data_IF_751695689518
#
_entry.id   IF_751695689518
#
_cell.length_a   1.000
_cell.length_b   1.000
_cell.length_c   1.000
_cell.angle_alpha   90.00
_cell.angle_beta   90.00
_cell.angle_gamma   90.00
#
_symmetry.space_group_name_H-M   'P 1'
#
loop_
_entity.id
_entity.type
_entity.pdbx_description
1 polymer ?
#
# COMPACT_ATOMS: atom_id res chain seq x y z
N UNK A 1 48.16 51.42 -5.21
CA UNK A 1 47.79 52.14 -6.63
C UNK A 1 46.84 51.25 -7.31
N UNK A 2 45.56 51.88 -7.17
CA UNK A 2 44.56 50.99 -7.91
C UNK A 2 44.19 51.61 -9.14
N UNK A 3 43.89 51.14 -10.29
CA UNK A 3 43.67 52.52 -11.68
C UNK A 3 42.18 51.43 -11.16
N UNK A 4 40.96 52.95 -11.21
CA UNK A 4 39.64 52.82 -11.76
C UNK A 4 39.63 53.07 -13.46
N UNK A 5 39.23 52.01 -14.05
CA UNK A 5 38.72 51.90 -14.95
C UNK A 5 37.26 52.27 -15.37
N UNK A 6 36.99 53.34 -15.43
CA UNK A 6 35.15 53.93 -16.06
C UNK A 6 35.54 53.79 -17.49
N UNK A 7 34.41 52.38 -18.13
CA UNK A 7 34.25 52.79 -18.84
C UNK A 7 32.75 52.84 -19.27
N UNK A 8 32.49 54.46 -20.24
CA UNK A 8 31.33 54.62 -20.80
C UNK A 8 30.51 53.91 -21.81
N UNK A 9 29.81 53.22 -21.58
CA UNK A 9 29.38 52.73 -22.76
C UNK A 9 27.64 53.69 -23.39
N UNK A 10 27.97 53.78 -24.52
CA UNK A 10 26.81 54.56 -25.24
C UNK A 10 25.20 54.55 -25.42
N UNK A 11 24.51 55.05 -25.25
CA UNK A 11 23.13 54.57 -25.10
C UNK A 11 22.94 55.04 -26.75
N UNK A 12 22.82 54.07 -28.03
CA UNK A 12 22.05 54.36 -28.74
C UNK A 12 20.23 54.59 -28.60
N UNK A 13 19.27 55.24 -28.73
CA UNK A 13 18.51 54.98 -28.76
C UNK A 13 17.65 54.75 -30.42
N UNK A 14 17.22 53.13 -30.67
CA UNK A 14 16.65 53.31 -31.88
C UNK A 14 15.11 53.60 -31.63
N UNK A 15 14.75 54.52 -31.98
CA UNK A 15 13.38 54.60 -32.18
C UNK A 15 13.03 53.97 -33.40
N UNK A 16 12.55 52.79 -33.34
CA UNK A 16 11.66 51.67 -34.05
C UNK A 16 10.31 51.23 -33.42
N UNK A 17 9.49 51.69 -35.26
CA UNK A 17 8.32 51.57 -34.81
C UNK A 17 7.41 49.94 -34.54
N UNK A 18 7.56 49.51 -33.39
CA UNK A 18 6.82 48.95 -32.73
C UNK A 18 5.50 49.00 -31.78
N UNK A 19 4.83 49.39 -32.51
CA UNK A 19 3.37 49.57 -32.14
C UNK A 19 2.31 49.00 -33.22
N UNK A 20 2.22 47.73 -32.39
CA UNK A 20 0.64 47.16 -32.94
C UNK A 20 0.50 45.87 -33.26
N UNK A 21 1.67 45.15 -32.55
CA UNK A 21 1.22 43.50 -32.08
C UNK A 21 0.78 43.14 -31.15
N UNK A 22 0.33 43.69 -30.01
CA UNK A 22 -0.22 43.84 -29.11
C UNK A 22 -1.63 43.37 -28.86
N UNK A 23 -2.64 43.38 -30.04
CA UNK A 23 -3.78 43.88 -30.15
C UNK A 23 -4.91 42.31 -30.02
N UNK A 24 -3.95 41.04 -30.45
CA UNK A 24 -4.76 39.61 -30.48
C UNK A 24 -4.58 39.53 -28.84
N UNK A 25 -5.55 39.32 -28.10
CA UNK A 25 -5.69 38.98 -26.70
C UNK A 25 -5.76 37.39 -27.25
N UNK A 26 -3.92 36.99 -26.02
CA UNK A 26 -3.45 35.79 -25.89
C UNK A 26 -4.46 34.48 -25.94
N UNK A 27 -4.80 33.79 -27.15
CA UNK A 27 -5.53 32.70 -26.76
C UNK A 27 -5.53 31.83 -25.64
N UNK A 28 -6.53 32.27 -24.71
CA UNK A 28 -6.47 31.57 -23.04
C UNK A 28 -6.49 29.69 -24.24
N UNK A 29 -5.37 28.99 -23.65
CA UNK A 29 -4.94 27.41 -23.82
C UNK A 29 -5.74 26.98 -22.73
N UNK A 30 -6.70 26.37 -23.07
CA UNK A 30 -7.71 25.64 -22.54
C UNK A 30 -7.34 24.01 -22.30
N UNK A 31 -6.69 23.57 -21.06
CA UNK A 31 -6.48 22.26 -20.63
C UNK A 31 -7.57 21.46 -20.30
N UNK A 32 -8.19 21.34 -21.45
CA UNK A 32 -9.35 20.38 -20.87
C UNK A 32 -9.15 18.76 -21.05
N UNK A 33 -7.96 18.79 -21.26
CA UNK A 33 -8.04 17.00 -21.35
C UNK A 33 -7.01 16.88 -20.02
N UNK A 34 -6.58 17.91 -19.44
CA UNK A 34 -6.40 17.62 -18.14
C UNK A 34 -7.28 17.76 -17.21
N UNK A 35 -8.31 18.81 -16.77
CA UNK A 35 -9.39 18.77 -16.42
C UNK A 35 -10.08 17.77 -16.41
N UNK A 36 -10.60 17.52 -17.67
CA UNK A 36 -10.93 15.66 -17.44
C UNK A 36 -10.26 14.09 -16.57
N UNK A 37 -8.92 14.15 -17.01
CA UNK A 37 -8.07 12.99 -16.47
C UNK A 37 -7.78 13.72 -14.83
N UNK A 38 -8.11 14.56 -14.05
CA UNK A 38 -8.04 15.05 -12.72
C UNK A 38 -9.56 14.78 -12.11
N UNK A 39 -10.80 15.09 -12.79
CA UNK A 39 -12.35 14.65 -12.56
C UNK A 39 -12.43 12.89 -12.02
N UNK A 40 -11.96 12.44 -13.30
CA UNK A 40 -11.78 10.96 -13.72
C UNK A 40 -11.28 10.20 -12.88
N UNK A 41 -9.93 10.82 -12.63
CA UNK A 41 -9.45 10.11 -11.06
C UNK A 41 -9.72 10.29 -9.79
N UNK A 42 -10.50 11.42 -9.59
CA UNK A 42 -10.88 11.12 -7.96
C UNK A 42 -12.24 10.31 -7.97
N UNK A 43 -12.99 10.39 -9.48
CA UNK A 43 -14.04 9.73 -9.18
C UNK A 43 -13.53 8.18 -9.11
N UNK A 44 -12.83 7.61 -10.45
CA UNK A 44 -12.53 6.48 -9.96
C UNK A 44 -11.50 5.73 -8.79
N UNK A 45 -10.98 7.04 -8.23
CA UNK A 45 -10.82 6.73 -6.63
C UNK A 45 -11.18 5.94 -5.52
N UNK A 46 -12.32 7.21 -5.85
CA UNK A 46 -13.59 6.61 -4.69
C UNK A 46 -14.49 5.69 -5.12
N UNK A 47 -14.71 5.15 -6.65
CA UNK A 47 -15.48 4.03 -6.33
C UNK A 47 -14.18 2.72 -6.62
N UNK A 48 -13.54 2.58 -6.89
CA UNK A 48 -12.36 1.53 -6.99
C UNK A 48 -12.17 1.37 -4.89
N UNK A 49 -11.99 2.48 -3.78
CA UNK A 49 -11.87 2.60 -2.66
C UNK A 49 -13.22 2.24 -2.33
N UNK A 50 -14.40 2.23 -2.48
CA UNK A 50 -15.21 1.99 -2.18
C UNK A 50 -15.78 0.44 -2.34
N UNK A 51 -15.59 -0.34 -3.55
CA UNK A 51 -15.28 -1.29 -3.68
C UNK A 51 -14.72 -2.13 -3.13
N UNK A 52 -13.08 -2.30 -3.08
CA UNK A 52 -12.66 -2.64 -2.14
C UNK A 52 -13.10 -3.06 -0.85
N UNK A 53 -13.29 -1.86 -0.32
CA UNK A 53 -13.70 -1.67 1.39
C UNK A 53 -15.24 -2.63 1.59
N UNK A 54 -15.96 -2.32 0.41
CA UNK A 54 -17.08 -3.68 0.30
C UNK A 54 -16.56 -4.99 0.35
N UNK A 55 -15.77 -5.73 -0.64
CA UNK A 55 -15.08 -6.55 -0.43
C UNK A 55 -13.98 -6.93 0.84
N UNK A 56 -13.43 -6.44 1.31
CA UNK A 56 -13.22 -6.48 2.38
C UNK A 56 -14.21 -6.65 4.05
N UNK A 57 -15.02 -5.88 3.67
CA UNK A 57 -16.34 -6.35 4.65
C UNK A 57 -16.84 -7.66 4.29
N UNK A 58 -17.17 -7.93 2.98
CA UNK A 58 -17.83 -9.39 2.81
C UNK A 58 -16.67 -10.41 3.39
N UNK A 59 -15.53 -10.52 2.85
CA UNK A 59 -14.95 -10.89 3.61
C UNK A 59 -15.21 -11.79 4.93
N UNK A 60 -15.55 -13.26 5.08
CA UNK A 60 -16.26 -13.33 5.84
C UNK A 60 -15.59 -13.60 7.15
N UNK A 61 -15.70 -12.94 8.28
CA UNK A 61 -15.82 -12.57 9.98
C UNK A 61 -15.81 -14.35 10.45
N UNK A 62 -15.67 -15.50 9.55
CA UNK A 62 -15.73 -16.61 10.20
C UNK A 62 -14.83 -16.86 12.13
N UNK A 63 -15.50 -16.43 12.90
CA UNK A 63 -15.39 -16.54 13.94
C UNK A 63 -16.32 -16.68 15.33
N UNK A 64 -17.64 -16.30 14.72
CA UNK A 64 -18.56 -16.15 16.14
C UNK A 64 -19.25 -17.50 16.43
N UNK A 65 -19.64 -18.91 15.74
CA UNK A 65 -20.08 -20.27 15.50
C UNK A 65 -19.74 -21.08 15.85
N UNK A 66 -18.11 -21.43 15.66
CA UNK A 66 -17.32 -22.31 15.68
C UNK A 66 -16.84 -22.40 16.92
N UNK A 67 -17.00 -23.43 18.11
CA UNK A 67 -16.19 -23.63 19.10
C UNK A 67 -14.07 -23.42 18.63
N UNK A 68 -13.85 -23.08 18.00
CA UNK A 68 -12.82 -22.45 17.60
C UNK A 68 -12.02 -21.68 18.47
N UNK A 69 -11.12 -22.17 18.95
CA UNK A 69 -9.80 -20.82 19.30
C UNK A 69 -10.77 -19.83 19.04
N UNK A 70 -10.50 -18.95 20.57
CA UNK A 70 -10.83 -16.84 19.91
C UNK A 70 -9.53 -16.59 19.05
N UNK A 71 -10.33 -15.74 18.10
CA UNK A 71 -8.89 -14.84 17.32
C UNK A 71 -7.69 -14.87 18.10
N UNK A 72 -6.66 -14.86 17.82
CA UNK A 72 -5.41 -15.05 18.53
C UNK A 72 -5.29 -13.20 18.69
N UNK A 73 -4.85 -12.45 19.65
CA UNK A 73 -4.51 -11.51 20.25
C UNK A 73 -4.36 -10.69 19.05
N UNK A 74 -2.76 -11.00 18.63
CA UNK A 74 -2.06 -10.74 17.55
C UNK A 74 -2.73 -10.53 16.51
N UNK A 75 -3.56 -11.44 15.89
CA UNK A 75 -4.25 -11.08 14.33
C UNK A 75 -5.24 -9.87 14.68
N UNK A 76 -5.85 -9.69 15.98
CA UNK A 76 -7.08 -8.56 15.85
C UNK A 76 -5.86 -7.21 16.13
N UNK A 77 -4.96 -7.33 17.12
CA UNK A 77 -3.57 -5.90 16.84
C UNK A 77 -3.33 -5.63 15.34
N UNK A 78 -3.15 -6.79 14.24
CA UNK A 78 -2.25 -6.31 13.02
C UNK A 78 -3.78 -5.61 12.30
N UNK A 79 -4.55 -6.24 12.70
CA UNK A 79 -6.48 -5.55 11.60
C UNK A 79 -6.45 -4.33 12.01
N UNK A 80 -6.30 -4.32 13.18
CA UNK A 80 -6.96 -2.81 13.63
C UNK A 80 -5.46 -1.93 13.41
N UNK A 81 -4.18 -2.11 13.83
CA UNK A 81 -3.21 -1.50 12.72
C UNK A 81 -3.07 -1.11 11.59
N UNK A 82 -3.29 -1.74 10.42
CA UNK A 82 -3.53 -2.11 9.17
C UNK A 82 -4.92 -0.78 9.16
N UNK A 83 -5.70 -0.97 9.74
CA UNK A 83 -7.10 -0.49 9.19
C UNK A 83 -6.20 1.53 9.82
N UNK A 84 -6.32 1.26 11.26
CA UNK A 84 -5.78 2.74 11.28
C UNK A 84 -4.92 3.65 10.99
N UNK A 85 -3.57 2.72 10.01
CA UNK A 85 -2.63 3.04 8.95
C UNK A 85 -3.34 3.67 7.95
N UNK A 86 -4.10 2.73 7.23
CA UNK A 86 -5.07 3.30 6.15
C UNK A 86 -5.34 4.56 6.13
N UNK A 87 -6.35 4.37 7.47
CA UNK A 87 -6.93 5.88 7.62
C UNK A 87 -5.88 7.08 7.76
N UNK A 88 -4.81 6.59 8.35
CA UNK A 88 -3.56 7.91 8.85
C UNK A 88 -3.44 8.00 7.12
N UNK A 89 -2.72 7.38 6.56
CA UNK A 89 -2.78 7.59 4.95
C UNK A 89 -3.68 8.39 4.08
N UNK A 90 -5.11 7.50 3.89
CA UNK A 90 -5.79 8.41 3.37
C UNK A 90 -6.18 10.06 3.63
N UNK A 91 -6.05 10.06 5.07
CA UNK A 91 -5.93 11.51 5.85
C UNK A 91 -5.11 12.65 5.37
N UNK A 92 -3.79 11.56 5.81
CA UNK A 92 -2.62 12.76 5.39
C UNK A 92 -2.69 12.71 3.67
N UNK A 93 -2.99 12.18 3.11
CA UNK A 93 -3.04 12.39 1.37
C UNK A 93 -3.81 13.65 1.37
N UNK A 94 -5.32 13.48 1.95
CA UNK A 94 -6.41 14.05 1.31
C UNK A 94 -6.18 15.37 2.01
N UNK A 95 -5.26 15.87 3.28
CA UNK A 95 -4.73 17.22 3.39
C UNK A 95 -3.67 17.87 2.73
N UNK A 96 -2.50 16.83 2.27
CA UNK A 96 -1.62 17.38 0.99
C UNK A 96 -2.07 17.49 -0.02
N UNK A 97 -3.28 16.79 -0.96
CA UNK A 97 -3.50 17.05 -2.31
C UNK A 97 -4.00 18.22 -2.05
N UNK A 98 -5.46 18.34 -1.12
CA UNK A 98 -6.16 19.39 -0.66
C UNK A 98 -5.58 20.46 -0.64
N UNK A 99 -4.40 21.01 0.14
CA UNK A 99 -3.23 21.72 0.33
C UNK A 99 -2.46 22.15 -1.11
N UNK A 100 -2.56 21.26 -1.80
CA UNK A 100 -2.03 21.64 -3.30
C UNK A 100 -3.10 22.12 -4.54
N UNK A 101 -4.07 21.52 -3.86
CA UNK A 101 -5.39 22.46 -4.80
C UNK A 101 -5.47 23.59 -4.38
N UNK A 102 -5.76 23.94 -3.10
CA UNK A 102 -5.95 25.39 -2.54
C UNK A 102 -4.69 26.20 -3.12
N UNK A 103 -3.16 25.73 -3.18
CA UNK A 103 -2.25 26.98 -3.19
C UNK A 103 -2.56 26.79 -4.73
N UNK A 104 -2.73 25.85 -6.00
CA UNK A 104 -2.96 26.23 -7.34
C UNK A 104 -4.26 26.97 -7.99
N UNK A 105 -5.23 26.56 -6.86
CA UNK A 105 -6.47 28.05 -7.41
C UNK A 105 -6.16 29.17 -6.77
N UNK A 106 -5.20 29.45 -5.81
CA UNK A 106 -5.45 30.50 -5.19
C UNK A 106 -4.29 31.46 -6.29
N UNK A 107 -3.56 30.73 -7.09
CA UNK A 107 -2.54 31.40 -7.53
C UNK A 107 -2.93 31.80 -8.93
N UNK A 108 -3.93 31.02 -9.28
CA UNK A 108 -4.92 31.34 -10.33
C UNK A 108 -5.74 32.03 -10.18
N UNK A 109 -6.45 32.21 -8.93
CA UNK A 109 -7.44 33.77 -8.75
C UNK A 109 -6.67 35.13 -9.13
N UNK A 110 -5.30 35.09 -8.64
CA UNK A 110 -4.30 36.20 -8.66
C UNK A 110 -4.30 36.31 -10.09
N UNK A 111 -3.91 35.83 -10.77
CA UNK A 111 -3.36 35.88 -12.10
C UNK A 111 -4.42 36.29 -13.09
N UNK A 112 -5.72 35.98 -12.62
CA UNK A 112 -7.47 35.74 -13.47
C UNK A 112 -7.65 37.06 -12.98
N UNK A 113 -7.49 37.73 -11.92
CA UNK A 113 -8.11 38.88 -11.64
C UNK A 113 -9.26 38.59 -11.34
N UNK A 114 -9.69 37.37 -10.65
CA UNK A 114 -11.56 36.50 -10.39
C UNK A 114 -11.59 36.59 -9.10
N UNK A 115 -12.04 37.47 -8.62
CA UNK A 115 -12.87 36.94 -6.84
C UNK A 115 -11.53 37.30 -5.90
N UNK A 116 -12.03 38.20 -5.10
CA UNK A 116 -10.67 38.09 -3.71
C UNK A 116 -10.43 37.16 -3.25
N UNK A 117 -9.37 36.51 -3.28
CA UNK A 117 -8.71 35.64 -2.82
C UNK A 117 -9.23 34.45 -1.25
N UNK A 118 -9.55 36.25 -0.41
CA UNK A 118 -10.30 36.11 1.02
C UNK A 118 -11.67 35.77 1.01
N UNK A 119 -12.54 35.84 0.71
CA UNK A 119 -13.58 35.31 0.12
C UNK A 119 -13.73 33.56 0.47
N UNK A 120 -12.49 32.69 0.15
CA UNK A 120 -12.56 31.48 0.19
C UNK A 120 -11.62 31.10 1.04
N UNK A 121 -11.20 31.84 2.26
CA UNK A 121 -10.68 31.50 3.76
C UNK A 121 -11.74 32.31 4.49
N UNK A 122 -12.26 33.22 4.59
CA UNK A 122 -13.46 34.05 5.46
C UNK A 122 -14.59 32.89 5.17
N UNK A 123 -15.02 32.44 4.59
CA UNK A 123 -16.19 31.55 3.96
C UNK A 123 -17.48 32.22 4.31
N UNK A 124 -17.25 33.94 3.71
CA UNK A 124 -18.37 34.64 4.00
C UNK A 124 -18.14 35.57 2.70
N UNK A 125 -18.75 34.73 1.52
CA UNK A 125 -19.09 36.03 0.80
C UNK A 125 -20.10 36.61 0.78
N UNK A 126 -20.21 37.81 0.36
CA UNK A 126 -21.10 38.80 0.19
C UNK A 126 -21.79 38.56 -1.01
N UNK A 127 -22.94 38.27 -0.77
CA UNK A 127 -24.03 37.07 -1.83
C UNK A 127 -24.10 35.72 -2.09
N UNK A 128 -25.39 35.38 -2.56
CA UNK A 128 -26.37 35.52 -2.80
C UNK A 128 -26.65 34.56 -1.23
N UNK A 129 -28.46 34.73 -1.17
CA UNK A 129 -28.88 34.64 0.14
C UNK A 129 -29.38 33.05 -0.37
N UNK A 130 -29.38 32.55 -1.44
CA UNK A 130 -29.22 30.80 -1.48
C UNK A 130 -28.29 29.85 -1.90
N UNK A 131 -28.06 28.98 -0.68
CA UNK A 131 -26.73 28.22 -1.57
C UNK A 131 -26.83 27.13 -2.84
N UNK A 132 -27.99 26.83 -3.49
CA UNK A 132 -27.89 26.57 -4.71
C UNK A 132 -26.91 27.31 -5.55
N UNK A 133 -26.86 29.20 -5.74
CA UNK A 133 -26.34 29.55 -6.60
C UNK A 133 -24.88 30.01 -6.15
N UNK A 134 -24.54 29.41 -4.64
CA UNK A 134 -23.44 29.90 -4.42
C UNK A 134 -22.54 28.73 -5.03
N UNK A 135 -23.48 27.50 -4.46
CA UNK A 135 -23.09 26.03 -5.11
C UNK A 135 -22.56 25.74 -6.51
N UNK A 136 -23.57 26.45 -7.39
CA UNK A 136 -23.22 26.85 -8.56
C UNK A 136 -22.30 27.40 -9.43
N UNK A 137 -22.30 28.80 -8.56
CA UNK A 137 -20.70 29.85 -8.60
C UNK A 137 -19.37 28.90 -8.70
N UNK A 138 -19.85 28.45 -7.57
CA UNK A 138 -18.41 28.02 -7.10
C UNK A 138 -17.94 26.92 -8.08
N UNK A 139 -18.86 25.80 -8.68
CA UNK A 139 -18.87 24.90 -9.55
C UNK A 139 -18.55 25.40 -10.73
N UNK A 140 -18.73 26.76 -11.26
CA UNK A 140 -18.85 26.91 -12.31
C UNK A 140 -16.62 27.68 -12.34
N UNK A 141 -16.81 28.26 -11.09
CA UNK A 141 -15.17 28.89 -10.68
C UNK A 141 -14.35 27.40 -10.72
N UNK A 142 -14.42 26.56 -10.28
CA UNK A 142 -13.88 24.85 -9.91
C UNK A 142 -13.56 24.45 -11.69
N UNK A 143 -14.52 24.50 -12.29
CA UNK A 143 -14.34 24.02 -13.36
C UNK A 143 -13.72 24.64 -14.69
N UNK A 144 -13.80 26.13 -14.22
CA UNK A 144 -12.95 26.92 -14.91
C UNK A 144 -11.24 26.89 -14.74
N UNK A 145 -10.96 27.36 -13.61
CA UNK A 145 -9.80 26.55 -12.44
C UNK A 145 -8.98 25.14 -13.50
N UNK A 146 -10.13 24.32 -13.35
CA UNK A 146 -9.62 22.99 -13.24
C UNK A 146 -9.28 23.17 -15.42
N UNK A 147 -9.85 23.29 -15.95
CA UNK A 147 -9.78 23.93 -17.11
C UNK A 147 -8.55 25.09 -17.96
N UNK A 148 -8.18 25.79 -17.24
CA UNK A 148 -7.65 27.01 -17.42
C UNK A 148 -6.31 27.12 -16.53
N UNK A 149 -6.40 25.86 -15.77
CA UNK A 149 -4.85 26.24 -15.05
C UNK A 149 -3.47 24.64 -15.70
N UNK A 150 -2.29 24.96 -14.74
CA UNK A 150 -1.14 23.87 -15.11
C UNK A 150 -1.50 23.61 -14.06
N UNK A 151 -1.95 22.79 -13.40
CA UNK A 151 -1.90 22.09 -12.32
C UNK A 151 -1.44 20.89 -12.32
N UNK A 152 -1.13 20.19 -13.38
CA UNK A 152 -0.51 18.89 -12.88
C UNK A 152 0.98 19.26 -14.30
N UNK A 153 1.41 20.49 -14.92
CA UNK A 153 2.44 21.09 -14.78
C UNK A 153 3.31 21.40 -13.73
N UNK A 154 2.39 22.15 -13.02
CA UNK A 154 2.70 22.89 -11.88
C UNK A 154 3.79 21.75 -10.77
N UNK A 155 2.36 20.77 -11.01
CA UNK A 155 3.26 19.56 -9.64
C UNK A 155 4.33 18.55 -9.71
N UNK A 156 4.36 18.05 -11.17
CA UNK A 156 5.20 17.78 -11.61
C UNK A 156 6.69 18.65 -12.14
N UNK A 157 6.62 19.94 -12.47
CA UNK A 157 7.67 20.71 -12.12
C UNK A 157 7.92 20.70 -10.35
N UNK A 158 7.21 21.11 -9.75
CA UNK A 158 7.74 21.29 -8.01
C UNK A 158 8.42 19.74 -7.19
N UNK A 159 7.92 18.59 -8.02
CA UNK A 159 8.54 17.29 -7.61
C UNK A 159 10.08 16.96 -8.46
N UNK A 160 10.65 17.87 -9.60
CA UNK A 160 11.57 17.45 -10.28
C UNK A 160 12.35 18.97 -10.56
N UNK A 161 11.70 19.62 -9.46
CA UNK A 161 12.73 21.13 -9.63
C UNK A 161 14.10 20.59 -9.25
N UNK A 162 14.44 20.07 -8.02
CA UNK A 162 15.29 19.98 -7.42
C UNK A 162 16.15 18.54 -7.22
N UNK A 163 17.29 18.46 -7.00
CA UNK A 163 17.70 17.35 -6.77
C UNK A 163 17.64 16.40 -6.00
N UNK A 164 17.07 17.08 -4.60
CA UNK A 164 16.61 16.48 -3.61
C UNK A 164 15.42 16.10 -3.49
N UNK A 165 14.75 16.96 -4.46
CA UNK A 165 13.07 16.30 -4.29
C UNK A 165 13.03 15.33 -5.38
N UNK A 166 14.03 15.20 -6.65
CA UNK A 166 14.50 14.07 -7.54
C UNK A 166 14.54 12.75 -6.91
N UNK A 167 15.41 13.04 -5.97
CA UNK A 167 15.44 11.63 -4.83
C UNK A 167 14.03 11.05 -4.48
N UNK A 168 13.18 11.75 -3.76
CA UNK A 168 12.31 11.78 -2.87
C UNK A 168 11.32 11.02 -4.19
N UNK A 169 11.04 11.36 -5.21
CA UNK A 169 10.08 11.29 -6.26
C UNK A 169 10.72 9.15 -6.88
N UNK A 170 12.24 9.75 -7.13
CA UNK A 170 12.97 8.31 -7.82
C UNK A 170 12.27 7.50 -6.65
N UNK A 171 12.57 7.86 -5.14
CA UNK A 171 12.29 6.81 -3.94
C UNK A 171 10.99 6.11 -4.21
N UNK A 172 10.49 6.80 -4.24
CA UNK A 172 8.76 6.60 -4.08
C UNK A 172 8.09 5.75 -5.18
N UNK A 173 8.74 6.23 -6.43
CA UNK A 173 8.27 5.70 -7.91
C UNK A 173 9.15 3.82 -7.89
N UNK A 174 9.69 3.90 -7.24
CA UNK A 174 10.96 2.84 -7.03
C UNK A 174 10.02 1.66 -5.95
N UNK A 175 9.99 2.32 -4.48
CA UNK A 175 9.05 1.50 -3.86
C UNK A 175 7.87 0.77 -4.11
N UNK A 176 6.62 1.75 -5.30
CA UNK A 176 6.35 1.38 -5.66
C UNK A 176 6.05 0.41 -6.80
N UNK A 177 7.18 -0.30 -7.43
CA UNK A 177 7.39 -1.15 -8.39
C UNK A 177 7.72 -1.99 -7.52
N UNK A 178 7.99 -1.75 -6.35
CA UNK A 178 8.93 -3.07 -5.48
C UNK A 178 7.41 -3.71 -4.61
N UNK A 179 6.61 -2.67 -4.47
CA UNK A 179 5.05 -2.85 -3.74
C UNK A 179 4.70 -3.51 -5.12
N UNK A 180 4.45 -3.51 -5.46
CA UNK A 180 3.89 -4.07 -6.94
C UNK A 180 3.77 -5.39 -7.01
N UNK A 181 5.34 -5.97 -7.37
CA UNK A 181 5.52 -6.84 -7.83
C UNK A 181 5.55 -7.37 -6.32
N UNK A 182 5.69 -7.33 -5.32
CA UNK A 182 5.35 -8.75 -3.96
C UNK A 182 3.84 -8.80 -4.09
N UNK A 183 2.74 -7.56 -4.12
CA UNK A 183 1.51 -7.37 -4.33
C UNK A 183 1.20 -8.77 -5.60
N UNK A 184 1.84 -8.92 -6.73
CA UNK A 184 1.14 -9.61 -7.59
C UNK A 184 1.96 -10.98 -7.32
N UNK A 185 2.51 -11.14 -6.86
CA UNK A 185 3.24 -12.38 -5.81
C UNK A 185 2.50 -13.35 -4.75
N UNK A 186 2.32 -12.56 -3.50
CA UNK A 186 1.38 -12.33 -2.77
C UNK A 186 -0.20 -12.59 -2.76
N UNK A 187 -0.49 -11.85 -3.95
CA UNK A 187 -1.62 -11.87 -4.27
C UNK A 187 -2.73 -12.96 -4.92
N UNK A 188 -1.86 -13.47 -6.18
CA UNK A 188 -1.79 -15.15 -6.41
C UNK A 188 -1.72 -15.89 -5.90
N UNK A 189 -0.65 -16.30 -4.73
CA UNK A 189 -0.50 -17.09 -3.84
C UNK A 189 -1.55 -16.75 -2.82
N UNK A 190 -2.61 -16.26 -2.41
CA UNK A 190 -3.29 -15.98 -1.03
C UNK A 190 -4.82 -16.19 -1.94
N UNK A 191 -4.76 -16.13 -3.15
CA UNK A 191 -5.88 -15.73 -4.23
C UNK A 191 -7.02 -14.77 -4.03
N UNK A 192 -5.91 -13.18 -3.29
CA UNK A 192 -7.07 -11.71 -2.98
C UNK A 192 -8.11 -11.92 -4.14
N UNK A 193 -9.22 -11.65 -3.94
CA UNK A 193 -9.99 -11.36 -4.85
C UNK A 193 -10.18 -9.88 -5.79
N UNK A 194 -10.47 -9.42 -7.00
CA UNK A 194 -10.15 -8.94 -7.53
C UNK A 194 -8.98 -8.30 -7.06
N UNK A 195 -7.84 -8.65 -7.41
CA UNK A 195 -6.49 -8.38 -7.35
C UNK A 195 -6.39 -7.46 -8.25
N UNK A 196 -6.23 -7.13 -9.07
CA UNK A 196 -6.83 -6.12 -10.13
C UNK A 196 -6.86 -4.76 -9.49
N UNK A 197 -8.11 -4.17 -8.79
CA UNK A 197 -8.41 -3.03 -8.19
C UNK A 197 -7.57 -2.76 -7.35
N UNK A 198 -6.67 -3.36 -6.64
CA UNK A 198 -5.51 -2.98 -5.77
C UNK A 198 -4.30 -2.81 -6.94
N UNK A 199 -4.24 -3.17 -8.08
CA UNK A 199 -3.01 -2.56 -9.23
C UNK A 199 -3.65 -1.39 -9.66
N UNK A 200 -5.08 -1.03 -9.96
CA UNK A 200 -5.64 0.24 -10.23
C UNK A 200 -5.52 1.00 -9.29
N UNK A 201 -5.73 0.89 -8.27
CA UNK A 201 -5.73 2.02 -6.86
C UNK A 201 -4.57 2.48 -7.05
N UNK A 202 -3.00 1.91 -7.05
CA UNK A 202 -2.18 1.90 -6.58
C UNK A 202 -1.27 2.96 -7.82
N UNK A 203 -2.09 2.87 -8.90
CA UNK A 203 -1.78 3.84 -10.18
C UNK A 203 -2.83 5.20 -9.68
N UNK A 204 -3.36 5.21 -8.84
CA UNK A 204 -4.21 6.68 -8.55
C UNK A 204 -3.70 7.20 -7.26
N UNK A 205 -3.77 6.55 -6.43
CA UNK A 205 -3.61 6.76 -4.66
C UNK A 205 -2.22 6.55 -4.81
N UNK A 206 -1.80 6.76 -3.53
CA UNK A 206 -0.74 6.88 -2.52
C UNK A 206 0.02 4.86 -2.43
N UNK A 207 0.98 4.70 -2.59
CA UNK A 207 1.43 3.60 -2.19
C UNK A 207 1.10 2.74 -0.59
N UNK A 208 1.41 3.34 -0.15
CA UNK A 208 0.95 3.47 1.61
C UNK A 208 -0.33 3.20 1.71
N UNK A 209 -1.35 3.98 1.16
CA UNK A 209 -2.71 3.29 1.35
C UNK A 209 -3.18 1.88 0.36
N UNK A 210 -2.95 2.45 -0.57
CA UNK A 210 -3.09 0.81 -1.60
C UNK A 210 -2.68 -0.51 -0.49
N UNK A 211 -1.27 -0.20 0.04
CA UNK A 211 -0.62 -1.04 -0.02
C UNK A 211 -1.36 -1.65 1.71
N UNK A 212 -1.46 -0.74 2.59
CA UNK A 212 -2.55 -1.25 3.84
C UNK A 212 -3.32 -1.76 3.76
N UNK A 213 -4.66 -1.29 2.57
CA UNK A 213 -5.79 -1.86 2.35
C UNK A 213 -5.36 -3.64 1.49
N UNK A 214 -4.30 -3.62 0.86
CA UNK A 214 -3.99 -5.01 0.42
C UNK A 214 -3.50 -6.37 1.76
N UNK A 215 -2.50 -5.50 2.73
CA UNK A 215 -2.45 -6.22 3.80
C UNK A 215 -3.50 -6.42 4.57
N UNK A 216 -4.02 -5.50 4.31
CA UNK A 216 -5.72 -5.83 5.08
C UNK A 216 -6.32 -6.88 4.67
N UNK A 217 -6.62 -6.89 3.30
CA UNK A 217 -6.93 -8.22 2.28
C UNK A 217 -6.30 -9.60 2.42
N UNK A 218 -5.30 -9.42 2.48
CA UNK A 218 -3.87 -10.69 2.99
C UNK A 218 -4.80 -11.09 4.11
N UNK A 219 -4.28 -10.61 5.28
CA UNK A 219 -4.73 -11.27 6.58
C UNK A 219 -6.00 -11.34 6.56
N UNK A 220 -7.06 -10.71 6.27
CA UNK A 220 -8.59 -11.25 6.13
C UNK A 220 -9.00 -12.50 5.47
N UNK A 221 -8.17 -12.95 4.40
CA UNK A 221 -7.93 -13.90 3.66
C UNK A 221 -7.42 -15.23 4.12
N UNK A 222 -6.32 -14.83 4.30
CA UNK A 222 -4.94 -15.94 5.13
C UNK A 222 -6.08 -16.65 6.38
N UNK A 223 -6.78 -16.08 7.63
CA UNK A 223 -7.84 -16.68 8.15
C UNK A 223 -9.23 -17.57 7.65
N UNK A 224 -9.32 -17.53 6.28
CA UNK A 224 -10.65 -17.83 5.53
C UNK A 224 -9.98 -19.48 5.19
N UNK A 225 -8.64 -19.58 4.99
CA UNK A 225 -8.21 -20.53 4.07
C UNK A 225 -8.59 -22.02 5.71
N UNK A 226 -9.21 -23.02 4.81
CA UNK A 226 -9.53 -24.15 5.75
C UNK A 226 -8.62 -24.64 5.78
N UNK A 227 -8.47 -24.79 7.43
CA UNK A 227 -7.63 -26.08 7.83
C UNK A 227 -7.72 -27.25 7.77
N UNK A 228 -6.12 -27.81 6.82
CA UNK A 228 -5.98 -29.46 6.18
C UNK A 228 -6.29 -29.24 4.93
N UNK A 229 -7.14 -28.63 3.74
CA UNK A 229 -7.13 -28.06 2.69
C UNK A 229 -6.25 -27.60 2.34
N UNK A 230 -4.61 -28.20 2.67
CA UNK A 230 -3.32 -27.75 2.11
C UNK A 230 -3.89 -27.95 0.70
N UNK A 231 -3.30 -26.67 -0.01
CA UNK A 231 -3.53 -26.44 -1.68
C UNK A 231 -3.03 -27.35 -2.36
N UNK A 232 -2.67 -29.02 -2.56
CA UNK A 232 -2.66 -29.81 -3.03
C UNK A 232 -1.38 -29.49 -3.35
N UNK A 233 -0.29 -29.35 -2.53
CA UNK A 233 1.04 -29.28 -2.46
C UNK A 233 1.75 -30.38 -3.75
N UNK A 234 1.33 -30.68 -4.88
CA UNK A 234 2.56 -31.62 -5.60
C UNK A 234 3.63 -31.25 -5.65
N UNK A 235 4.31 -32.29 -5.08
CA UNK A 235 5.78 -32.33 -5.12
C UNK A 235 6.26 -31.10 -5.84
N UNK A 236 7.47 -30.41 -5.06
CA UNK A 236 7.74 -29.27 -5.82
C UNK A 236 9.38 -29.94 -6.72
N UNK A 237 8.51 -30.81 -8.08
CA UNK A 237 9.72 -30.12 -8.87
C UNK A 237 10.47 -29.28 -9.57
N UNK A 238 12.02 -29.20 -9.54
CA UNK A 238 12.67 -28.39 -9.66
C UNK A 238 12.48 -27.25 -10.67
N UNK A 239 11.78 -25.90 -10.45
CA UNK A 239 11.44 -24.91 -11.37
C UNK A 239 12.31 -24.03 -11.29
N UNK A 240 12.19 -23.08 -12.90
CA UNK A 240 13.04 -22.48 -13.06
C UNK A 240 11.91 -20.78 -12.74
N UNK A 241 12.81 -19.98 -11.81
CA UNK A 241 12.03 -18.61 -11.65
C UNK A 241 12.12 -17.60 -12.51
N UNK A 242 10.90 -17.05 -12.66
CA UNK A 242 10.69 -15.12 -13.77
C UNK A 242 11.44 -14.81 -13.32
N UNK A 243 12.70 -14.55 -12.50
CA UNK A 243 13.42 -13.44 -11.86
C UNK A 243 13.96 -12.96 -13.27
N UNK A 244 14.12 -13.17 -14.45
CA UNK A 244 14.58 -12.76 -15.66
C UNK A 244 13.46 -11.77 -16.17
N UNK A 245 11.95 -11.83 -15.89
CA UNK A 245 11.42 -10.76 -16.64
C UNK A 245 10.94 -9.88 -15.68
N UNK A 246 10.94 -9.98 -14.21
CA UNK A 246 10.98 -9.12 -12.86
C UNK A 246 11.83 -8.28 -13.20
N UNK A 247 13.32 -8.94 -13.60
CA UNK A 247 14.65 -7.99 -13.69
C UNK A 247 14.43 -7.44 -14.87
N UNK A 248 14.36 -7.47 -16.21
CA UNK A 248 13.92 -6.93 -17.27
C UNK A 248 12.83 -5.89 -17.01
N UNK A 249 11.55 -5.95 -15.93
CA UNK A 249 10.83 -5.02 -15.84
C UNK A 249 11.77 -3.79 -14.86
N UNK A 250 12.36 -4.48 -13.99
CA UNK A 250 12.90 -3.51 -13.11
C UNK A 250 14.20 -2.39 -13.49
N UNK A 251 14.80 -3.31 -14.73
CA UNK A 251 15.82 -2.21 -15.54
C UNK A 251 15.52 -1.28 -16.71
N UNK A 252 13.84 -1.60 -17.32
CA UNK A 252 12.94 -0.80 -17.96
C UNK A 252 12.50 0.16 -16.97
N UNK A 253 11.75 0.01 -15.89
CA UNK A 253 11.92 1.07 -15.04
C UNK A 253 12.35 1.91 -14.67
N UNK A 254 14.06 1.30 -14.19
CA UNK A 254 15.03 2.33 -14.12
C UNK A 254 15.11 3.00 -14.53
N UNK A 255 14.99 2.91 -16.12
CA UNK A 255 15.48 4.04 -17.38
C UNK A 255 14.65 4.93 -18.27
N UNK A 256 13.03 4.07 -17.58
CA UNK A 256 11.76 5.03 -17.52
C UNK A 256 11.81 6.26 -17.09
N UNK A 257 11.98 5.89 -15.46
CA UNK A 257 12.18 6.53 -14.42
C UNK A 257 13.65 7.52 -14.76
N UNK A 258 14.95 7.32 -14.74
CA UNK A 258 15.96 8.28 -15.36
C UNK A 258 15.86 8.94 -16.30
N UNK A 259 15.25 8.59 -17.41
CA UNK A 259 15.08 9.21 -18.67
C UNK A 259 14.08 10.24 -18.37
N UNK A 260 12.78 10.48 -17.98
CA UNK A 260 12.13 11.28 -17.62
C UNK A 260 13.04 12.37 -16.56
N UNK A 261 13.84 11.90 -15.47
CA UNK A 261 14.40 12.90 -14.91
C UNK A 261 15.72 13.86 -15.44
N UNK A 262 16.12 13.20 -16.31
CA UNK A 262 17.36 13.68 -17.54
C UNK A 262 16.32 14.72 -18.45
N UNK A 263 15.57 14.39 -19.02
CA UNK A 263 14.96 15.07 -20.22
C UNK A 263 14.04 16.51 -19.75
N UNK A 264 13.79 16.40 -18.28
CA UNK A 264 12.86 17.55 -17.36
C UNK A 264 14.55 18.48 -16.71
N UNK A 265 15.46 18.12 -16.61
CA UNK A 265 16.56 18.62 -16.03
C UNK A 265 17.72 19.65 -16.62
N UNK A 266 17.80 20.06 -18.32
CA UNK A 266 18.29 20.52 -18.96
C UNK A 266 18.35 22.12 -18.95
N UNK A 267 16.98 22.34 -19.52
CA UNK A 267 16.21 23.77 -19.47
C UNK A 267 14.95 24.24 -18.76
N UNK A 268 15.13 25.19 -17.81
CA UNK A 268 14.60 24.96 -16.18
C UNK A 268 13.57 26.17 -16.49
N UNK A 269 13.48 26.60 -17.89
CA UNK A 269 12.82 27.61 -18.01
C UNK A 269 11.70 27.48 -18.95
N UNK A 270 10.95 26.59 -19.54
CA UNK A 270 10.15 25.67 -20.35
C UNK A 270 10.14 24.17 -20.30
N UNK A 271 9.60 23.54 -19.32
CA UNK A 271 9.22 22.35 -19.48
C UNK A 271 8.48 22.00 -19.97
N UNK A 272 8.18 21.41 -21.41
CA UNK A 272 7.48 21.22 -22.44
C UNK A 272 6.79 20.34 -21.75
N UNK A 273 5.28 20.65 -21.38
CA UNK A 273 4.11 19.80 -21.09
C UNK A 273 3.75 18.70 -21.42
N UNK A 274 3.89 19.05 -23.18
CA UNK A 274 3.19 17.72 -23.80
C UNK A 274 4.15 16.50 -23.67
N UNK A 275 5.36 16.43 -23.14
CA UNK A 275 6.33 15.56 -22.92
C UNK A 275 6.17 14.42 -21.72
N UNK A 276 5.78 15.79 -20.83
CA UNK A 276 5.96 15.06 -19.07
C UNK A 276 4.35 13.85 -19.23
N UNK A 277 3.51 14.54 -19.29
CA UNK A 277 2.19 13.82 -19.26
C UNK A 277 2.17 12.33 -19.61
N UNK A 278 2.63 11.98 -21.76
CA UNK A 278 2.67 10.40 -21.75
C UNK A 278 3.86 9.40 -20.94
N UNK A 279 4.83 10.63 -20.27
CA UNK A 279 6.24 9.45 -19.45
C UNK A 279 5.52 9.42 -18.62
N UNK A 280 4.82 9.88 -17.56
CA UNK A 280 4.29 9.54 -16.57
C UNK A 280 3.02 7.88 -16.59
N UNK A 281 2.44 8.54 -17.96
CA UNK A 281 1.04 7.62 -18.41
C UNK A 281 2.20 6.18 -18.03
N UNK A 282 3.45 6.30 -19.12
CA UNK A 282 4.05 5.10 -19.61
C UNK A 282 4.43 4.80 -18.44
N UNK A 283 5.09 5.24 -17.46
CA UNK A 283 6.08 4.54 -15.87
C UNK A 283 4.49 4.19 -15.35
N UNK A 284 3.57 4.57 -14.98
CA UNK A 284 2.32 4.39 -14.56
C UNK A 284 1.47 2.74 -15.34
N UNK A 285 1.91 2.34 -16.56
CA UNK A 285 1.43 1.54 -17.14
C UNK A 285 2.24 0.53 -16.63
N UNK A 286 3.91 0.35 -16.60
CA UNK A 286 5.35 -0.34 -16.13
C UNK A 286 4.79 -0.58 -15.01
N UNK A 287 4.20 -0.16 -13.92
CA UNK A 287 3.58 0.38 -12.87
C UNK A 287 2.67 -1.13 -12.78
N UNK A 288 1.93 -1.28 -13.80
CA UNK A 288 1.24 -2.29 -14.06
C UNK A 288 1.34 -3.50 -14.52
N UNK A 289 2.25 -3.55 -14.88
CA UNK A 289 3.02 -4.86 -15.55
C UNK A 289 2.89 -5.91 -14.87
N UNK A 290 3.20 -5.98 -13.45
CA UNK A 290 3.19 -7.41 -12.72
C UNK A 290 2.06 -7.78 -12.07
N UNK A 291 1.12 -7.08 -12.42
CA UNK A 291 -0.16 -8.11 -12.64
C UNK A 291 -0.40 -9.22 -13.75
N UNK A 292 0.42 -9.14 -14.57
CA UNK A 292 0.19 -9.60 -16.36
C UNK A 292 1.18 -10.45 -15.97
N UNK A 293 2.56 -10.04 -15.18
CA UNK A 293 3.72 -11.53 -15.54
C UNK A 293 3.22 -13.15 -14.94
N UNK A 294 2.72 -12.85 -14.38
CA UNK A 294 2.19 -14.30 -13.81
C UNK A 294 1.36 -15.19 -15.12
N UNK A 295 0.23 -14.57 -15.76
CA UNK A 295 -0.20 -14.99 -16.62
C UNK A 295 0.17 -14.95 -18.08
N UNK A 296 0.97 -13.88 -18.53
CA UNK A 296 1.96 -13.67 -19.44
C UNK A 296 2.81 -15.27 -20.04
N UNK A 297 3.91 -15.55 -18.28
CA UNK A 297 4.99 -16.48 -18.44
C UNK A 297 3.84 -17.97 -18.19
N UNK A 298 2.80 -17.91 -17.69
CA UNK A 298 1.99 -19.13 -18.24
C UNK A 298 1.72 -19.54 -19.56
N UNK A 299 1.25 -18.46 -20.30
CA UNK A 299 0.76 -18.80 -21.57
C UNK A 299 2.07 -18.76 -22.51
N UNK A 300 3.19 -18.30 -22.23
CA UNK A 300 4.21 -18.54 -23.62
C UNK A 300 5.31 -19.71 -22.71
N UNK A 301 5.24 -20.20 -21.43
CA UNK A 301 5.65 -21.13 -21.73
C UNK A 301 4.33 -22.45 -21.10
N UNK A 302 4.66 -23.42 -21.74
CA UNK A 302 3.15 -24.86 -22.34
C UNK A 302 3.66 -25.38 -20.81
N UNK A 303 4.26 -25.51 -19.97
CA UNK A 303 4.64 -26.56 -18.71
C UNK A 303 5.05 -25.46 -17.31
N UNK A 304 5.10 -24.08 -17.26
CA UNK A 304 5.94 -23.12 -16.76
C UNK A 304 5.51 -22.95 -15.00
N UNK A 305 5.65 -23.70 -14.29
CA UNK A 305 5.25 -23.03 -12.57
C UNK A 305 6.34 -22.57 -12.24
N UNK A 306 5.68 -21.30 -11.85
CA UNK A 306 6.53 -20.41 -11.24
C UNK A 306 7.61 -20.66 -9.89
N UNK A 307 8.63 -20.01 -9.37
CA UNK A 307 8.72 -20.32 -8.66
C UNK A 307 9.09 -18.77 -8.11
N UNK A 308 8.31 -17.92 -7.06
CA UNK A 308 8.07 -17.04 -6.44
C UNK A 308 9.38 -15.96 -6.07
N UNK A 309 9.29 -15.04 -6.16
CA UNK A 309 10.54 -13.82 -5.93
C UNK A 309 10.52 -13.86 -4.34
N UNK A 310 11.47 -14.32 -3.61
CA UNK A 310 11.19 -13.66 -1.87
C UNK A 310 10.99 -12.57 -1.57
N UNK A 311 10.57 -12.06 -1.00
CA UNK A 311 9.74 -10.84 -0.30
C UNK A 311 11.36 -9.84 -0.30
N UNK A 312 12.30 -10.55 0.52
CA UNK A 312 13.73 -9.80 0.87
C UNK A 312 14.42 -9.50 -0.14
N UNK A 313 13.83 -10.34 -1.66
CA UNK A 313 14.80 -9.68 -2.82
C UNK A 313 14.49 -8.43 -3.52
N UNK A 314 13.18 -8.29 -3.41
CA UNK A 314 12.32 -6.86 -3.61
C UNK A 314 13.00 -5.84 -2.98
N UNK A 315 12.83 -5.68 -1.33
CA UNK A 315 12.86 -5.15 -0.74
C UNK A 315 14.45 -4.79 -0.49
N UNK A 316 15.73 -5.79 -0.79
CA UNK A 316 17.20 -5.25 -1.14
C UNK A 316 17.40 -4.57 -2.06
N UNK A 317 16.83 -4.66 -3.25
CA UNK A 317 17.19 -4.07 -4.59
C UNK A 317 16.54 -2.90 -4.37
N UNK A 318 15.41 -2.18 -3.41
CA UNK A 318 14.77 -0.99 -2.93
C UNK A 318 16.14 -0.18 -2.08
N UNK A 319 16.16 -1.09 -0.95
CA UNK A 319 17.32 -0.72 -0.20
C UNK A 319 18.90 -0.09 -1.10
N UNK A 320 19.21 -1.27 -2.30
CA UNK A 320 20.50 -0.95 -2.78
C UNK A 320 20.40 0.41 -4.04
N UNK A 321 18.92 0.33 -4.29
CA UNK A 321 18.83 1.48 -5.39
C UNK A 321 19.00 2.74 -4.77
N UNK A 322 18.60 3.24 -3.42
CA UNK A 322 18.02 4.39 -2.72
C UNK A 322 19.32 4.43 -2.06
N UNK A 323 19.80 3.62 -1.75
CA UNK A 323 21.77 3.50 -1.24
C UNK A 323 22.39 4.13 -2.30
N UNK A 324 22.42 3.52 -3.85
CA UNK A 324 23.05 4.16 -4.88
C UNK A 324 22.90 5.58 -5.00
N UNK A 325 21.71 5.68 -5.16
CA UNK A 325 20.99 7.04 -5.35
C UNK A 325 21.73 8.48 -4.47
N UNK A 326 21.18 8.05 -3.03
CA UNK A 326 22.36 8.66 -2.24
C UNK A 326 23.78 8.83 -2.01
N UNK A 327 24.65 8.12 -2.41
CA UNK A 327 25.61 7.87 -2.92
C UNK A 327 25.95 9.23 -3.84
N UNK A 328 25.22 8.71 -4.96
CA UNK A 328 25.48 9.82 -6.10
C UNK A 328 24.79 10.83 -5.58
N UNK A 329 23.79 11.45 -4.63
CA UNK A 329 23.60 12.63 -4.40
C UNK A 329 24.61 13.52 -3.22
N UNK A 330 25.32 12.47 -2.61
CA UNK A 330 26.41 13.40 -1.94
C UNK A 330 27.99 13.33 -2.74
N UNK A 331 28.39 12.43 -3.87
CA UNK A 331 29.38 12.47 -4.44
C UNK A 331 29.27 13.31 -5.69
N UNK A 332 28.34 13.47 -6.76
CA UNK A 332 28.47 14.59 -7.35
C UNK A 332 27.28 15.68 -6.97
N UNK A 333 26.61 15.57 -6.32
CA UNK A 333 26.00 17.29 -5.95
C UNK A 333 26.48 17.49 -5.04
N UNK A 334 27.29 17.05 -3.69
CA UNK A 334 27.56 17.32 -2.64
C UNK A 334 26.65 17.78 -1.55
N UNK A 335 25.35 16.88 -1.91
CA UNK A 335 24.16 17.07 -1.16
C UNK A 335 23.90 16.07 0.12
N UNK A 336 24.27 16.99 1.53
CA UNK A 336 24.00 16.19 2.67
C UNK A 336 22.49 15.53 3.04
N UNK A 337 22.32 14.54 3.27
CA UNK A 337 21.20 13.68 3.62
C UNK A 337 20.32 14.62 4.41
N UNK A 338 20.77 15.48 5.46
CA UNK A 338 19.96 16.88 5.99
C UNK A 338 19.40 17.72 4.72
N UNK A 339 19.89 17.91 3.38
CA UNK A 339 19.29 19.12 2.51
C UNK A 339 18.19 17.91 1.61
N UNK A 340 18.36 16.28 2.25
CA UNK A 340 17.24 15.71 1.28
C UNK A 340 16.08 15.58 1.85
N UNK A 341 16.23 15.39 2.99
CA UNK A 341 15.25 15.65 4.52
C UNK A 341 14.27 16.58 4.30
N UNK A 342 15.20 17.48 4.48
CA UNK A 342 14.68 19.23 4.59
C UNK A 342 13.91 19.64 3.45
N UNK A 343 13.81 18.94 1.56
CA UNK A 343 13.36 18.46 0.85
C UNK A 343 11.62 18.04 1.18
N UNK A 344 11.63 17.38 1.28
CA UNK A 344 10.29 17.08 1.95
C UNK A 344 9.66 17.88 2.55
N UNK A 345 9.65 19.40 2.98
CA UNK A 345 9.06 20.02 3.76
C UNK A 345 8.87 21.63 2.88
N UNK A 346 10.04 21.02 1.82
CA UNK A 346 9.61 22.91 0.71
C UNK A 346 8.81 22.85 0.36
N UNK A 347 8.08 21.80 -0.11
CA UNK A 347 7.15 21.73 -1.30
C UNK A 347 5.88 21.02 -1.14
N UNK A 348 4.41 21.60 -0.46
CA UNK A 348 3.41 20.48 -0.75
C UNK A 348 3.55 19.34 -1.72
N UNK A 349 3.28 18.85 -2.58
CA UNK A 349 3.89 18.07 -3.32
C UNK A 349 5.14 17.18 -3.36
N UNK A 350 6.42 17.88 -2.94
CA UNK A 350 6.94 16.52 -2.40
C UNK A 350 6.68 16.05 -1.22
N UNK A 351 6.04 17.08 -0.31
CA UNK A 351 5.72 16.69 1.12
C UNK A 351 4.66 15.69 1.19
N UNK A 352 3.44 15.61 0.14
CA UNK A 352 2.45 14.70 0.09
C UNK A 352 3.90 12.92 -0.30
N UNK A 353 4.67 12.58 -1.86
CA UNK A 353 4.98 11.86 -1.61
C UNK A 353 6.07 11.38 -0.78
N UNK A 354 7.15 11.95 -0.09
CA UNK A 354 7.54 11.40 1.07
C UNK A 354 7.26 11.11 2.23
N UNK A 355 5.77 11.84 2.97
CA UNK A 355 5.39 10.87 3.69
C UNK A 355 4.31 10.16 3.27
N UNK A 356 3.66 9.83 2.31
CA UNK A 356 3.47 8.31 1.40
C UNK A 356 4.01 7.32 1.54
N UNK A 357 5.58 7.49 1.07
CA UNK A 357 6.84 6.37 1.26
C UNK A 357 6.72 6.08 2.48
N UNK A 358 7.25 7.24 4.00
CA UNK A 358 7.31 6.99 5.47
C UNK A 358 6.38 6.08 5.77
N UNK A 359 5.13 6.47 5.71
CA UNK A 359 3.42 5.20 5.95
C UNK A 359 3.83 3.90 5.38
N UNK A 360 4.18 3.94 4.25
CA UNK A 360 4.10 2.64 3.42
C UNK A 360 5.40 1.87 3.96
N UNK A 361 6.64 2.12 4.15
CA UNK A 361 7.87 1.73 5.19
C UNK A 361 7.38 1.03 6.46
N UNK A 362 6.51 2.11 7.28
CA UNK A 362 6.50 1.96 8.73
C UNK A 362 5.41 1.08 8.84
N UNK A 363 4.85 1.14 8.29
CA UNK A 363 3.03 0.01 7.98
C UNK A 363 3.74 -0.96 7.30
N UNK A 364 4.59 -1.44 6.32
CA UNK A 364 5.45 -2.84 5.94
C UNK A 364 6.20 -3.39 7.37
N UNK A 365 7.16 -2.20 7.57
CA UNK A 365 7.95 -3.19 8.71
C UNK A 365 6.96 -3.29 9.92
N UNK A 366 6.11 -2.42 10.60
CA UNK A 366 5.27 -2.93 11.64
C UNK A 366 4.35 -4.44 10.98
N UNK A 367 4.28 -4.49 10.03
CA UNK A 367 3.05 -5.44 9.76
C UNK A 367 4.24 -6.85 9.63
N UNK A 368 5.13 -6.97 8.98
CA UNK A 368 6.79 -7.98 9.28
C UNK A 368 6.63 -8.53 10.62
N UNK A 369 7.01 -7.64 11.58
CA UNK A 369 7.35 -7.44 12.94
C UNK A 369 5.99 -8.24 13.41
N UNK A 370 5.02 -7.92 13.57
CA UNK A 370 3.93 -8.23 13.77
C UNK A 370 3.42 -9.74 13.51
N UNK A 371 4.05 -10.33 12.10
CA UNK A 371 3.81 -11.46 11.61
C UNK A 371 4.84 -12.52 12.39
N UNK A 372 6.45 -11.76 12.62
CA UNK A 372 7.44 -12.44 13.01
C UNK A 372 7.10 -12.95 14.56
N UNK A 373 6.09 -11.99 15.29
CA UNK A 373 6.53 -12.30 16.63
C UNK A 373 4.98 -13.31 16.99
N UNK A 374 4.41 -13.32 16.18
CA UNK A 374 3.10 -14.36 15.70
C UNK A 374 3.63 -15.75 15.29
N UNK A 375 4.77 -16.03 14.73
CA UNK A 375 5.71 -17.53 14.38
C UNK A 375 6.72 -17.36 15.11
N UNK A 376 6.96 -17.06 16.36
CA UNK A 376 7.65 -17.37 17.60
C UNK A 376 7.64 -18.53 18.33
N UNK A 377 8.09 -19.52 18.39
CA UNK A 377 8.08 -20.11 18.50
C UNK A 377 7.68 -20.78 20.32
N UNK A 378 7.88 -19.50 20.68
CA UNK A 378 7.68 -19.64 22.50
C UNK A 378 5.97 -19.45 22.30
N UNK A 379 4.19 -19.05 21.33
CA UNK A 379 3.70 -19.29 21.19
C UNK A 379 3.67 -20.92 21.12
N UNK A 380 4.28 -21.64 20.64
CA UNK A 380 4.22 -22.97 20.44
C UNK A 380 4.58 -23.55 21.86
N UNK A 381 5.74 -23.32 22.30
CA UNK A 381 5.76 -23.81 23.87
C UNK A 381 4.59 -23.19 24.82
N UNK A 382 4.10 -22.31 24.75
CA UNK A 382 2.81 -22.03 25.47
C UNK A 382 1.64 -22.38 25.60
N UNK A 383 1.27 -22.81 24.00
CA UNK A 383 0.54 -23.78 23.65
C UNK A 383 0.35 -25.02 24.19
N UNK A 384 1.64 -25.76 23.76
CA UNK A 384 2.12 -27.36 24.29
C UNK A 384 2.49 -26.98 25.37
N UNK A 385 2.26 -26.07 26.39
CA UNK A 385 2.46 -26.41 27.94
C UNK A 385 0.91 -25.73 28.80
N UNK A 386 0.14 -25.26 28.42
CA UNK A 386 -1.55 -25.19 28.55
C UNK A 386 -2.28 -26.18 28.02
N UNK A 387 -1.98 -27.22 26.70
CA UNK A 387 -2.73 -28.14 26.03
C UNK A 387 -2.16 -28.99 26.83
N UNK A 388 -1.08 -29.69 27.30
CA UNK A 388 -0.51 -30.55 28.69
C UNK A 388 -0.52 -30.64 30.17
N UNK A 389 -0.97 -29.10 30.63
CA UNK A 389 -2.63 -28.51 31.55
C UNK A 389 -3.41 -29.13 31.75
N UNK A 390 -4.15 -29.10 30.75
CA UNK A 390 -5.54 -29.12 30.15
C UNK A 390 -5.83 -30.84 30.25
N UNK A 391 -5.08 -31.19 29.16
CA UNK A 391 -4.91 -33.18 29.26
C UNK A 391 -4.78 -33.45 30.46
N UNK A 392 -3.44 -32.68 31.44
CA UNK A 392 -3.64 -33.52 32.48
C UNK A 392 -4.70 -33.40 33.48
N UNK A 393 -5.13 -32.17 33.30
CA UNK A 393 -6.32 -32.21 34.48
C UNK A 393 -7.45 -32.88 33.88
N UNK A 394 -7.75 -33.31 32.84
CA UNK A 394 -9.23 -33.85 32.49
C UNK A 394 -8.76 -35.47 32.49
N UNK A 395 -7.35 -35.95 32.50
CA UNK A 395 -6.97 -36.83 33.02
C UNK A 395 -7.12 -37.40 34.36
N UNK A 396 -7.16 -36.32 35.03
CA UNK A 396 -7.35 -36.04 36.87
C UNK A 396 -8.95 -35.80 37.47
N UNK A 397 -9.47 -35.78 36.43
CA UNK A 397 -10.96 -35.72 36.90
C UNK A 397 -11.50 -36.95 36.52
N UNK A 398 -11.10 -37.72 35.12
CA UNK A 398 -11.35 -39.03 34.74
C UNK A 398 -10.94 -39.77 35.90
N UNK A 399 -9.44 -39.86 35.69
CA UNK A 399 -9.37 -40.40 37.23
C UNK A 399 -10.18 -40.86 38.25
N UNK A 400 -10.39 -39.51 38.87
CA UNK A 400 -10.90 -39.25 40.20
C UNK A 400 -12.75 -40.12 39.86
N UNK A 401 -13.12 -39.79 38.64
CA UNK A 401 -14.98 -40.10 38.94
C UNK A 401 -14.53 -41.67 38.40
N UNK A 402 -13.32 -42.52 38.04
CA UNK A 402 -13.42 -43.66 38.33
C UNK A 402 -13.57 -44.23 39.75
N UNK A 403 -12.48 -43.45 40.60
CA UNK A 403 -11.72 -44.49 41.96
C UNK A 403 -13.22 -43.48 42.67
N UNK A 404 -13.95 -42.49 42.41
CA UNK A 404 -15.68 -42.59 43.30
C UNK A 404 -16.94 -43.77 42.84
N UNK A 405 -16.24 -43.98 41.63
CA UNK A 405 -17.31 -45.01 40.99
C UNK A 405 -17.13 -46.05 41.40
N UNK A 406 -15.96 -46.51 41.79
CA UNK A 406 -15.55 -47.89 42.35
C UNK A 406 -15.76 -48.07 43.87
N UNK A 407 -15.73 -46.73 44.81
CA UNK A 407 -15.88 -46.74 45.81
C UNK A 407 -17.55 -47.11 46.55
N UNK A 408 -18.50 -46.47 45.52
CA UNK A 408 -19.96 -46.55 45.48
C UNK A 408 -20.10 -48.16 45.12
N UNK A 409 -19.54 -48.83 44.36
CA UNK A 409 -19.90 -50.16 44.20
C UNK A 409 -19.14 -51.33 45.44
N UNK A 410 -18.23 -50.68 45.99
CA UNK A 410 -17.51 -51.27 47.15
C UNK A 410 -18.97 -51.35 48.43
N UNK A 411 -19.84 -49.86 48.65
CA UNK A 411 -20.29 -49.79 50.02
C UNK A 411 -21.34 -50.36 49.63
N UNK A 412 -22.19 -50.92 48.47
CA UNK A 412 -23.05 -51.51 48.02
C UNK A 412 -23.84 -52.91 48.13
N UNK A 413 -22.37 -53.88 48.49
CA UNK A 413 -22.41 -54.97 48.70
C UNK A 413 -23.25 -55.65 49.98
N UNK A 414 -23.97 -55.00 50.75
CA UNK A 414 -24.93 -56.13 51.64
C UNK A 414 -25.79 -57.48 51.25
N UNK A 415 -25.24 -58.51 51.09
CA UNK A 415 -25.54 -59.52 51.05
C UNK A 415 -25.75 -60.14 49.26
N UNK A 416 -24.66 -60.62 49.03
CA UNK A 416 -24.49 -61.44 47.61
C UNK A 416 -26.22 -62.89 47.90
N UNK A 417 -26.91 -62.80 46.78
CA UNK A 417 -27.63 -64.00 46.35
C UNK A 417 -26.18 -65.15 46.18
N UNK A 418 -26.76 -66.33 46.94
CA UNK A 418 -25.83 -67.43 46.59
C UNK A 418 -25.96 -68.10 45.09
N UNK A 419 -25.25 -68.15 44.41
CA UNK A 419 -25.04 -68.82 43.30
C UNK A 419 -25.14 -68.37 41.94
N UNK A 420 -24.21 -67.73 41.00
CA UNK A 420 -23.55 -67.85 39.85
C UNK A 420 -22.35 -66.93 39.81
N UNK A 421 -21.28 -68.09 40.26
CA UNK A 421 -19.49 -67.58 39.90
C UNK A 421 -19.11 -68.31 38.27
N UNK A 422 -19.13 -66.82 37.63
CA UNK A 422 -18.01 -67.10 36.68
C UNK A 422 -18.18 -66.15 35.18
N UNK A 423 -18.91 -65.56 35.46
CA UNK A 423 -19.20 -63.80 35.11
C UNK A 423 -18.13 -62.65 34.93
N UNK A 424 -17.84 -62.23 36.05
CA UNK A 424 -17.45 -60.89 36.16
C UNK A 424 -15.67 -60.81 36.10
N UNK A 425 -14.90 -61.91 35.83
CA UNK A 425 -13.77 -62.02 35.42
C UNK A 425 -13.58 -61.25 34.17
N UNK A 426 -14.09 -61.94 33.13
CA UNK A 426 -14.00 -61.33 31.89
C UNK A 426 -14.85 -60.56 31.63
N UNK A 427 -15.46 -59.27 32.33
CA UNK A 427 -15.81 -57.98 32.12
C UNK A 427 -14.46 -57.00 32.41
N UNK A 428 -13.75 -57.25 33.60
CA UNK A 428 -12.75 -56.59 34.03
C UNK A 428 -11.19 -56.88 32.89
N UNK A 429 -11.64 -57.91 32.57
CA UNK A 429 -10.23 -57.95 31.42
C UNK A 429 -10.68 -57.27 30.18
N UNK A 430 -11.69 -57.46 29.78
CA UNK A 430 -12.61 -56.39 28.20
C UNK A 430 -12.44 -54.89 28.99
N UNK A 431 -12.12 -54.40 30.15
CA UNK A 431 -11.88 -52.87 29.98
C UNK A 431 -10.36 -52.61 30.38
N UNK A 432 -9.79 -54.24 30.89
CA UNK A 432 -8.51 -53.31 30.91
C UNK A 432 -7.76 -53.29 29.35
N UNK A 433 -8.23 -54.42 28.94
CA UNK A 433 -7.67 -54.76 26.66
C UNK A 433 -7.94 -53.41 26.35
N UNK A 434 -9.14 -52.56 26.40
CA UNK A 434 -9.58 -51.40 26.08
C UNK A 434 -9.14 -50.38 26.34
N UNK A 435 -8.32 -50.13 27.48
CA UNK A 435 -7.33 -49.26 28.04
C UNK A 435 -5.90 -49.22 27.27
N UNK A 436 -5.53 -50.36 26.95
CA UNK A 436 -4.28 -51.03 26.54
C UNK A 436 -4.19 -50.50 25.32
N UNK A 437 -5.40 -50.05 24.74
CA UNK A 437 -5.36 -49.78 23.19
C UNK A 437 -5.17 -48.36 23.02
N UNK A 438 -5.90 -47.40 24.05
CA UNK A 438 -5.70 -46.52 23.63
C UNK A 438 -4.29 -45.20 23.83
N UNK A 439 -3.72 -46.06 24.64
CA UNK A 439 -2.19 -45.77 25.20
C UNK A 439 -1.32 -45.81 23.81
N UNK A 440 -1.61 -46.90 22.82
CA UNK A 440 -0.70 -47.05 21.58
C UNK A 440 -0.54 -46.05 20.54
N UNK A 441 -1.14 -44.82 20.75
CA UNK A 441 -1.35 -44.00 19.65
C UNK A 441 -0.14 -42.93 19.58
N UNK A 442 0.86 -43.17 19.49
CA UNK A 442 1.83 -42.14 19.52
C UNK A 442 1.97 -41.22 17.82
#
# INVERSE_FOLDING_TARGET
MHRHSHSHSHSHTHGGADHDASLYPAQEEYNLLGALIFFAYILAALVLTSIIGFDLLKLPRKGTNAKTPSPGRYHSIRVTFLVLTATLSFATLSFQMLSVLIQSYTRWTVTHGSVDASMLYTGLFPGPTNLYDYALALSHSIWHWATTSTLFGDFATAILASPARRIWTRAVLYYSLCVNIWMSDAGHQHRIPHLSLYFLLAQILPVSFTQQLFLLALELTRRNAVPGRQPDVRAPSQRRPAYFSYLALLVAYLLAVDTAAATNGRDSHQLHFPAVLPMVLFIRLLLFTPLFIPTLTHWMAAQQHQRWMPAPVTTLVFFFVIGWQSKTAKDVLGLGWRHVLEAVHEDPAVRALGYDLVLAIVGAAAWWVLESLEKSPVQDMVKEGVQGKAAKSEGEVLQGKVDEKLRTEADGCTHPPPGTGEGLQGQLDNVLRARGQASGIK
#
